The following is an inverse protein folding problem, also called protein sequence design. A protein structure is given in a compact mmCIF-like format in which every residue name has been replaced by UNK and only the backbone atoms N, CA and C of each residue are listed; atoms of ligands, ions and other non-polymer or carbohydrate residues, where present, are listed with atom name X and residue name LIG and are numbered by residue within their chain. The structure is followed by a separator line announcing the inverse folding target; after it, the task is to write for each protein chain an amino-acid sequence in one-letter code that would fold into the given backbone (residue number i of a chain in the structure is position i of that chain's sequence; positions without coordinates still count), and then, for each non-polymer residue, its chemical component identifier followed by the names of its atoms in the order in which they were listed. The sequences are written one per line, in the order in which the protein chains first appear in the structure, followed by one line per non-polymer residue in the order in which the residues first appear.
data_IF_919557113326
#
_entry.id   IF_919557113326
#
_cell.length_a   1.000
_cell.length_b   1.000
_cell.length_c   1.000
_cell.angle_alpha   90.00
_cell.angle_beta   90.00
_cell.angle_gamma   90.00
#
_symmetry.space_group_name_H-M   'P 1'
#
loop_
_entity.id
_entity.type
_entity.pdbx_description
1 polymer ?
#
# COMPACT_ATOMS: atom_id res chain seq x y z
N UNK A 1 -1.10 -11.01 16.56
CA UNK A 1 -0.06 -10.85 16.46
C UNK A 1 0.67 -9.82 15.97
N UNK A 2 1.59 -8.57 16.57
CA UNK A 2 1.57 -7.17 15.93
C UNK A 2 2.39 -7.65 14.58
N UNK A 3 1.99 -6.32 13.38
CA UNK A 3 2.74 -6.95 12.65
C UNK A 3 3.93 -5.54 12.12
N UNK A 4 4.92 -6.06 12.27
CA UNK A 4 6.22 -5.06 12.17
C UNK A 4 6.52 -4.50 11.24
N UNK A 5 7.61 -3.26 11.25
CA UNK A 5 7.38 -2.45 10.43
C UNK A 5 7.86 -2.69 8.59
N UNK A 6 8.49 -4.27 8.44
CA UNK A 6 9.01 -4.33 7.71
C UNK A 6 7.99 -4.83 6.80
N UNK A 7 7.30 -6.06 8.00
CA UNK A 7 5.68 -6.56 6.92
C UNK A 7 4.75 -5.36 6.46
N UNK A 8 4.84 -4.23 7.48
CA UNK A 8 4.06 -2.79 6.88
C UNK A 8 4.58 -2.00 5.64
N UNK A 9 6.17 -2.08 5.75
CA UNK A 9 6.39 -1.35 4.44
C UNK A 9 6.28 -2.70 2.82
N UNK A 10 6.18 -3.56 2.90
CA UNK A 10 6.13 -4.74 2.01
C UNK A 10 4.78 -4.59 1.49
N UNK A 11 3.77 -4.80 2.67
CA UNK A 11 2.03 -4.58 2.60
C UNK A 11 1.75 -2.89 1.70
N UNK A 12 2.28 -1.81 1.89
CA UNK A 12 2.40 -0.44 1.21
C UNK A 12 3.08 -0.97 -0.19
N UNK A 13 3.86 -1.19 0.14
CA UNK A 13 4.77 -1.40 -1.86
C UNK A 13 3.75 -2.55 -2.48
N UNK A 14 3.23 -3.24 -1.82
CA UNK A 14 2.16 -4.39 -2.65
C UNK A 14 0.76 -3.71 -2.85
N UNK A 15 0.54 -2.42 -2.32
CA UNK A 15 -0.66 -2.12 -2.79
C UNK A 15 -0.64 -1.76 -4.12
N UNK A 16 0.16 -0.70 -4.64
CA UNK A 16 -0.31 -0.15 -6.16
C UNK A 16 -0.37 -1.50 -7.39
N UNK A 17 0.25 -2.78 -7.16
CA UNK A 17 0.43 -3.60 -7.51
C UNK A 17 -1.25 -4.88 -7.70
N UNK A 18 -1.63 -4.55 -6.07
CA UNK A 18 -2.92 -5.09 -5.38
C UNK A 18 -4.29 -4.60 -6.12
N UNK A 19 -4.18 -3.06 -6.53
CA UNK A 19 -4.81 -2.38 -7.01
C UNK A 19 -5.42 -2.73 -8.31
N UNK A 20 -4.12 -2.97 -9.41
CA UNK A 20 -3.72 -3.48 -11.06
C UNK A 20 -4.49 -4.60 -10.78
N UNK A 21 -4.10 -6.19 -9.98
CA UNK A 21 -4.31 -6.91 -10.01
C UNK A 21 -6.33 -7.55 -9.53
N UNK A 22 -6.33 -6.43 -9.17
CA UNK A 22 -7.81 -6.93 -8.23
C UNK A 22 -8.80 -6.14 -9.76
N UNK A 23 -8.59 -4.96 -10.53
CA UNK A 23 -8.89 -4.95 -11.66
C UNK A 23 -8.79 -5.72 -12.68
N UNK A 24 -7.61 -6.16 -12.81
CA UNK A 24 -7.49 -7.33 -14.08
C UNK A 24 -8.41 -8.69 -13.60
N UNK A 25 -7.95 -9.18 -12.50
CA UNK A 25 -9.15 -10.05 -12.12
C UNK A 25 -10.82 -9.64 -12.22
N UNK A 26 -10.96 -8.76 -11.76
CA UNK A 26 -12.49 -8.40 -11.75
C UNK A 26 -12.59 -8.57 -13.59
N UNK A 27 -12.05 -8.08 -14.48
CA UNK A 27 -12.12 -8.06 -15.80
C UNK A 27 -12.58 -9.70 -16.58
N UNK A 28 -11.45 -10.41 -15.58
CA UNK A 28 -11.91 -11.65 -16.23
C UNK A 28 -12.74 -12.48 -15.78
N UNK A 29 -13.03 -12.22 -14.71
CA UNK A 29 -14.23 -12.66 -13.82
C UNK A 29 -15.29 -12.92 -14.74
N UNK A 30 -16.02 -11.33 -14.89
CA UNK A 30 -17.06 -11.09 -15.62
C UNK A 30 -17.03 -11.57 -17.15
N UNK A 31 -15.88 -12.11 -17.73
CA UNK A 31 -16.02 -12.67 -19.15
C UNK A 31 -15.79 -14.56 -18.86
N UNK A 32 -15.68 -14.67 -17.38
CA UNK A 32 -15.64 -16.17 -17.28
C UNK A 32 -16.83 -17.03 -16.96
N UNK A 33 -17.05 -18.15 -17.71
CA UNK A 33 -18.48 -18.71 -17.96
C UNK A 33 -18.59 -20.34 -16.87
N UNK A 34 -17.10 -21.08 -16.80
CA UNK A 34 -16.96 -21.92 -15.42
C UNK A 34 -16.85 -21.62 -14.34
N UNK A 35 -17.59 -21.92 -13.34
CA UNK A 35 -17.92 -21.61 -11.96
C UNK A 35 -16.80 -22.11 -11.10
N UNK A 36 -15.58 -23.04 -12.01
CA UNK A 36 -14.91 -23.53 -11.05
C UNK A 36 -13.80 -22.60 -10.93
N UNK A 37 -13.56 -22.01 -12.79
CA UNK A 37 -12.43 -21.00 -12.90
C UNK A 37 -12.97 -19.56 -12.01
N UNK A 38 -14.16 -19.35 -11.67
CA UNK A 38 -14.15 -18.01 -10.96
C UNK A 38 -14.18 -18.54 -9.76
N UNK A 39 -14.06 -19.78 -9.19
CA UNK A 39 -13.82 -19.62 -7.92
C UNK A 39 -12.81 -19.81 -7.62
N UNK A 40 -11.80 -19.80 -8.35
CA UNK A 40 -10.50 -20.07 -8.52
C UNK A 40 -9.94 -18.26 -9.02
N UNK A 41 -10.27 -17.84 -9.41
CA UNK A 41 -10.40 -16.22 -9.49
C UNK A 41 -10.84 -15.40 -8.47
N UNK A 42 -12.06 -15.63 -7.70
CA UNK A 42 -12.15 -15.30 -6.86
C UNK A 42 -11.55 -15.32 -5.24
N UNK A 43 -10.97 -16.41 -5.48
CA UNK A 43 -9.61 -16.82 -4.11
C UNK A 43 -8.09 -15.69 -4.37
N UNK A 44 -8.13 -15.75 -5.79
CA UNK A 44 -6.76 -14.86 -6.23
C UNK A 44 -7.33 -13.93 -5.48
N UNK A 45 -8.62 -13.08 -6.17
CA UNK A 45 -9.22 -11.71 -6.06
C UNK A 45 -8.97 -11.33 -4.34
N UNK A 46 -9.27 -12.46 -3.33
CA UNK A 46 -9.50 -12.27 -2.14
C UNK A 46 -7.96 -11.59 -1.53
N UNK A 47 -7.22 -12.10 -1.91
CA UNK A 47 -5.85 -11.55 -1.50
C UNK A 47 -5.75 -10.20 -1.79
N UNK A 48 -5.88 -9.93 -2.91
CA UNK A 48 -5.61 -8.32 -3.22
C UNK A 48 -6.51 -7.60 -2.88
N UNK A 49 -8.01 -8.00 -2.29
CA UNK A 49 -8.73 -7.11 -1.92
C UNK A 49 -8.07 -7.10 -0.65
N UNK A 50 -7.80 -7.96 0.16
CA UNK A 50 -7.29 -7.99 1.90
C UNK A 50 -6.10 -6.41 1.90
N UNK A 51 -5.37 -7.27 0.81
CA UNK A 51 -3.88 -5.98 1.01
C UNK A 51 -4.40 -4.69 0.73
N UNK A 52 -5.30 -4.50 -0.06
CA UNK A 52 -6.06 -3.04 -0.18
C UNK A 52 -6.74 -2.64 0.78
N UNK A 53 -7.90 -3.37 1.29
CA UNK A 53 -8.26 -3.10 2.70
C UNK A 53 -7.66 -2.32 3.34
N UNK A 54 -6.64 -3.19 3.92
CA UNK A 54 -5.78 -2.95 5.08
C UNK A 54 -4.81 -1.96 4.33
N UNK A 55 -4.36 -1.18 3.80
CA UNK A 55 -3.74 -0.15 3.06
C UNK A 55 -4.52 1.10 3.58
N UNK A 56 -5.76 1.06 2.93
CA UNK A 56 -7.48 1.90 2.97
C UNK A 56 -7.72 2.37 4.37
N UNK A 57 -7.70 1.49 5.36
CA UNK A 57 -7.58 1.61 7.18
C UNK A 57 -6.46 2.10 7.56
N UNK A 58 -5.15 1.68 7.23
CA UNK A 58 -4.22 2.42 7.50
C UNK A 58 -3.84 3.99 7.17
N UNK A 59 -3.81 4.55 5.89
CA UNK A 59 -4.34 5.58 5.44
C UNK A 59 -5.27 6.77 6.09
N UNK A 60 -6.31 5.83 6.82
CA UNK A 60 -7.74 6.87 7.29
C UNK A 60 -6.55 7.17 8.73
N UNK A 61 -5.57 6.80 8.99
CA UNK A 61 -4.99 7.57 10.56
C UNK A 61 -3.97 8.32 9.87
N UNK A 62 -3.68 8.58 8.74
CA UNK A 62 -2.85 9.28 8.37
C UNK A 62 -3.46 10.96 7.83
N UNK A 63 -2.27 11.31 8.25
CA UNK A 63 -2.76 13.48 7.68
C UNK A 63 -2.11 13.27 6.06
N UNK A 64 -3.06 14.43 5.85
CA UNK A 64 -2.28 14.68 4.00
C UNK A 64 -1.20 14.23 3.31
N UNK A 65 -0.25 15.46 4.49
CA UNK A 65 1.20 15.59 4.45
C UNK A 65 1.86 14.16 4.58
N UNK A 66 1.46 13.18 5.35
CA UNK A 66 1.98 11.93 5.75
C UNK A 66 1.31 11.05 4.71
N UNK A 67 0.30 11.00 3.81
CA UNK A 67 -0.41 10.38 3.12
C UNK A 67 0.65 10.59 1.60
N UNK A 68 1.26 12.01 1.32
CA UNK A 68 1.77 12.27 -0.01
C UNK A 68 2.92 11.44 0.11
N UNK A 69 3.67 11.45 1.26
CA UNK A 69 4.75 10.87 1.61
C UNK A 69 4.96 9.09 1.39
N UNK A 70 3.57 8.74 1.72
CA UNK A 70 3.63 7.59 1.86
C UNK A 70 3.11 6.87 0.08
N UNK A 71 2.55 7.37 -1.16
CA UNK A 71 2.23 7.65 -2.03
C UNK A 71 3.73 7.65 -3.03
N UNK A 72 4.69 8.91 -2.32
CA UNK A 72 5.79 8.94 -3.48
C UNK A 72 6.68 7.53 -3.02
N UNK A 73 7.05 7.52 -1.72
CA UNK A 73 7.53 5.88 -1.54
C UNK A 73 7.20 4.67 -2.01
N UNK A 74 5.90 4.71 -1.56
CA UNK A 74 5.74 3.39 -1.60
C UNK A 74 4.41 2.87 -3.45
N UNK A 75 4.03 3.77 -3.40
CA UNK A 75 3.16 3.74 -4.26
C UNK A 75 3.36 4.10 -5.62
N UNK A 76 4.32 5.29 -5.59
CA UNK A 76 4.66 5.75 -6.90
C UNK A 76 6.98 4.90 -6.76
N UNK A 77 7.18 4.68 -5.89
CA UNK A 77 8.44 3.85 -5.92
C UNK A 77 9.93 4.93 -5.69
N UNK A 78 9.34 6.30 -5.40
CA UNK A 78 10.80 7.12 -4.88
C UNK A 78 11.38 7.34 -4.45
N UNK A 79 12.23 7.00 -4.60
CA UNK A 79 13.84 7.09 -3.51
C UNK A 79 13.67 8.53 -2.13
N UNK A 80 14.30 8.49 -1.33
CA UNK A 80 14.22 9.52 -0.48
C UNK A 80 14.88 11.43 -0.83
N UNK A 81 15.56 11.22 -2.05
CA UNK A 81 16.50 12.03 -2.34
C UNK A 81 15.08 12.87 -3.67
N UNK A 82 14.33 11.81 -4.49
CA UNK A 82 13.16 12.65 -5.00
C UNK A 82 12.61 12.90 -4.49
N UNK A 83 11.91 12.34 -3.37
CA UNK A 83 10.59 12.94 -2.31
C UNK A 83 11.57 13.79 -1.63
N UNK A 84 12.17 14.56 -1.39
CA UNK A 84 12.74 15.49 -0.60
C UNK A 84 12.77 16.60 -1.17
N UNK A 85 13.24 16.62 -2.45
CA UNK A 85 13.01 17.64 -3.77
C UNK A 85 11.55 17.81 -3.99
N UNK A 86 10.38 16.92 -4.30
CA UNK A 86 9.87 17.09 -4.50
C UNK A 86 8.28 17.74 -3.50
N UNK A 87 9.30 17.60 -1.50
CA UNK A 87 8.59 18.08 -0.59
C UNK A 87 9.18 19.02 -0.17
N UNK A 88 10.04 19.78 -0.08
CA UNK A 88 10.58 20.76 0.06
C UNK A 88 11.52 20.49 1.50
N UNK A 89 10.95 18.87 1.67
CA UNK A 89 12.42 18.76 3.10
C UNK A 89 13.98 18.95 2.45
N UNK A 90 14.47 19.38 3.32
CA UNK A 90 15.84 19.93 3.21
C UNK A 90 16.89 18.70 2.91
N UNK A 91 16.68 17.32 3.20
CA UNK A 91 17.75 16.48 2.60
C UNK A 91 16.57 14.82 2.72
N UNK A 92 17.05 14.01 2.08
CA UNK A 92 16.58 12.53 2.36
C UNK A 92 16.85 11.96 3.59
N UNK A 93 17.69 12.02 4.36
CA UNK A 93 17.97 11.40 5.73
C UNK A 93 16.77 12.38 6.49
N UNK A 94 15.83 13.43 6.32
CA UNK A 94 14.93 14.04 6.78
C UNK A 94 13.68 13.47 6.63
N UNK A 95 13.60 13.25 5.18
CA UNK A 95 12.47 11.79 4.72
C UNK A 95 12.54 10.85 5.48
N UNK A 96 13.73 10.21 5.25
CA UNK A 96 13.65 8.63 5.81
C UNK A 96 13.52 8.60 6.93
N UNK A 97 13.58 10.22 8.30
CA UNK A 97 13.31 9.88 9.75
C UNK A 97 11.47 10.10 9.89
N UNK A 98 11.14 10.60 9.12
CA UNK A 98 9.75 11.21 8.66
C UNK A 98 8.91 9.84 8.19
N UNK A 99 9.36 9.37 7.26
CA UNK A 99 8.54 7.73 7.09
C UNK A 99 8.93 6.90 7.92
N UNK A 100 9.69 6.72 8.90
CA UNK A 100 10.08 5.68 10.10
C UNK A 100 8.77 6.03 10.53
N UNK A 101 8.66 7.10 10.79
CA UNK A 101 7.57 7.86 12.40
C UNK A 101 6.41 7.36 11.42
N UNK A 102 6.08 8.19 10.29
CA UNK A 102 4.75 7.02 9.55
C UNK A 102 4.67 6.38 10.27
N UNK A 103 5.54 5.10 9.66
CA UNK A 103 5.52 3.92 9.68
C UNK A 103 4.77 2.99 10.74
N UNK A 104 5.76 3.70 12.09
CA UNK A 104 5.74 3.54 13.29
C UNK A 104 3.95 4.10 13.70
N UNK A 105 3.64 5.35 13.57
CA UNK A 105 2.29 5.66 13.93
C UNK A 105 1.39 4.29 12.98
N UNK A 106 1.19 3.76 12.12
CA UNK A 106 0.74 2.67 11.38
C UNK A 106 0.76 1.38 12.47
N UNK A 107 1.71 0.71 12.36
CA UNK A 107 1.78 0.14 13.85
C UNK A 107 1.46 0.17 14.81
N UNK A 108 1.15 1.40 15.49
CA UNK A 108 0.24 1.73 16.52
C UNK A 108 -0.87 1.78 16.73
N UNK A 109 -0.91 2.08 15.13
CA UNK A 109 -2.82 1.86 15.12
C UNK A 109 -3.19 0.53 14.02
N UNK A 110 -2.81 -0.02 13.62
CA UNK A 110 -3.24 -1.62 13.51
C UNK A 110 -3.42 -2.50 14.63
N UNK A 111 -4.91 -1.77 14.66
CA UNK A 111 -5.86 -3.02 15.83
C UNK A 111 -7.11 -2.92 15.19
#
# INVERSE_FOLDING_TARGET
MRINQKEIEIILSLYPIAKTRHVELQEVLVKTQSAELKAEIMEKDDFYTKVIKTVDEWTNCLTQEELILIDYRYFRGYNYQIIANETNYSNHSSVLKIIKKIIKKIERNSY
#
